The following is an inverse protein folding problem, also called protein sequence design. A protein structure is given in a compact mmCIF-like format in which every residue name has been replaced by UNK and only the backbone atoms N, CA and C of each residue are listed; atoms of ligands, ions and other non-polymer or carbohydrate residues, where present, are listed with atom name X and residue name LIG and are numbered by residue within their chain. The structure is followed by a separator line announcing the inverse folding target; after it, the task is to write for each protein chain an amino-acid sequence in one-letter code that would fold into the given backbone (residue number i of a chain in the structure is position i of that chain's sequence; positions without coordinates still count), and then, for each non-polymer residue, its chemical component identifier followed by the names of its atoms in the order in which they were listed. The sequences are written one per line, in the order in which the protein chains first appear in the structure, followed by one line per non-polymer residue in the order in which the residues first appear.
data_IF_166668249883
#
_entry.id   IF_166668249883
#
_cell.length_a   1.000
_cell.length_b   1.000
_cell.length_c   1.000
_cell.angle_alpha   90.00
_cell.angle_beta   90.00
_cell.angle_gamma   90.00
#
_symmetry.space_group_name_H-M   'P 1'
#
loop_
_entity.id
_entity.type
_entity.pdbx_description
1 polymer ?
#
# COMPACT_ATOMS: atom_id res chain seq x y z
N UNK A 1 -19.66 -16.14 0.66
CA UNK A 1 -19.50 -14.93 -0.54
C UNK A 1 -17.96 -14.09 -0.28
N UNK A 2 -17.48 -13.93 -0.92
CA UNK A 2 -16.34 -13.29 -1.25
C UNK A 2 -16.22 -11.55 -1.35
N UNK A 3 -15.51 -10.93 -0.77
CA UNK A 3 -15.36 -9.30 -0.86
C UNK A 3 -14.23 -8.92 -2.54
N UNK A 4 -14.22 -8.02 -3.02
CA UNK A 4 -13.19 -7.58 -4.00
C UNK A 4 -13.58 -6.16 -3.93
N UNK A 5 -12.08 -5.16 -4.10
CA UNK A 5 -12.27 -3.77 -4.01
C UNK A 5 -11.14 -3.52 -5.22
N UNK A 6 -11.49 -2.24 -6.26
CA UNK A 6 -10.67 -1.56 -6.94
C UNK A 6 -10.56 -0.17 -6.75
N UNK A 7 -9.39 0.33 -6.39
CA UNK A 7 -9.60 1.63 -6.14
C UNK A 7 -7.94 2.38 -6.79
N UNK A 8 -8.18 3.44 -7.75
CA UNK A 8 -6.88 3.99 -7.90
C UNK A 8 -6.88 5.45 -7.79
N UNK A 9 -5.82 5.62 -8.27
CA UNK A 9 -5.39 7.30 -7.91
C UNK A 9 -3.88 7.39 -8.73
N UNK A 10 -4.61 8.58 -9.57
CA UNK A 10 -3.04 9.45 -10.69
C UNK A 10 -2.13 10.28 -9.42
N UNK A 11 -1.06 9.75 -9.81
CA UNK A 11 0.04 10.38 -9.01
C UNK A 11 0.87 11.42 -9.85
N UNK A 12 0.79 12.63 -9.81
CA UNK A 12 1.82 13.80 -11.02
C UNK A 12 2.91 13.70 -10.39
N UNK A 13 4.17 12.23 -10.46
CA UNK A 13 5.36 12.37 -10.33
C UNK A 13 5.72 11.37 -11.63
N UNK A 14 7.62 10.89 -11.47
CA UNK A 14 7.85 10.32 -12.30
C UNK A 14 7.54 8.78 -11.75
N UNK A 15 7.53 7.76 -13.01
CA UNK A 15 6.95 6.24 -12.45
C UNK A 15 8.30 6.06 -11.36
N UNK A 16 9.36 5.97 -11.59
CA UNK A 16 10.67 5.90 -10.96
C UNK A 16 10.57 6.57 -9.52
N UNK A 17 10.31 7.27 -9.14
CA UNK A 17 10.14 8.20 -7.84
C UNK A 17 8.86 7.35 -7.05
N UNK A 18 7.69 6.99 -7.80
CA UNK A 18 6.04 6.52 -7.53
C UNK A 18 6.77 5.01 -7.21
N UNK A 19 7.17 4.23 -7.81
CA UNK A 19 7.70 3.39 -7.11
C UNK A 19 8.49 2.67 -6.40
N UNK A 20 9.59 3.33 -6.37
CA UNK A 20 10.62 3.39 -4.93
C UNK A 20 9.58 3.77 -3.64
N UNK A 21 9.13 5.27 -3.86
CA UNK A 21 8.43 5.63 -2.97
C UNK A 21 7.68 4.26 -2.62
N UNK A 22 6.47 3.87 -2.91
CA UNK A 22 5.74 2.84 -2.40
C UNK A 22 5.95 1.39 -2.32
N UNK A 23 7.35 1.27 -2.87
CA UNK A 23 7.69 -0.32 -2.27
C UNK A 23 9.06 -0.39 -1.03
N UNK A 24 9.30 1.44 -0.99
CA UNK A 24 10.16 1.23 0.35
C UNK A 24 9.51 0.65 1.83
N UNK A 25 9.55 -0.42 1.74
CA UNK A 25 8.43 -1.19 3.07
C UNK A 25 8.96 -0.33 4.07
N UNK A 26 10.19 -0.11 4.47
CA UNK A 26 10.99 0.30 5.95
C UNK A 26 10.11 1.89 6.50
N UNK A 27 9.91 2.87 5.08
CA UNK A 27 9.49 3.81 5.24
C UNK A 27 8.03 3.97 5.09
N UNK A 28 7.19 3.15 5.15
CA UNK A 28 5.69 2.87 4.88
C UNK A 28 5.15 3.69 6.20
N UNK A 29 5.20 3.83 7.53
CA UNK A 29 5.55 4.96 8.53
C UNK A 29 5.32 5.92 8.24
N UNK A 30 6.17 6.27 7.34
CA UNK A 30 6.18 8.17 6.88
C UNK A 30 5.26 8.63 5.52
N UNK A 31 4.84 7.25 4.88
CA UNK A 31 3.82 7.42 3.79
C UNK A 31 2.57 7.24 3.75
N UNK A 32 2.02 6.25 4.86
CA UNK A 32 0.57 5.57 4.95
C UNK A 32 0.73 6.15 6.72
N UNK A 33 -0.82 6.59 6.68
CA UNK A 33 -1.15 7.42 8.17
C UNK A 33 -1.43 6.19 9.26
N UNK A 34 -1.87 4.94 8.99
CA UNK A 34 -2.32 4.13 9.60
C UNK A 34 -1.17 3.08 10.24
N UNK A 35 0.17 2.82 9.44
CA UNK A 35 1.03 2.19 10.33
C UNK A 35 2.15 3.11 11.17
N UNK A 36 2.25 2.15 12.38
CA UNK A 36 3.46 2.50 13.06
C UNK A 36 4.49 2.29 12.85
N UNK A 37 4.59 0.77 12.29
CA UNK A 37 5.69 0.13 12.18
C UNK A 37 5.88 -0.84 11.34
N UNK A 38 7.05 -0.87 10.46
CA UNK A 38 6.91 -2.09 9.60
C UNK A 38 8.61 -3.17 10.28
N UNK A 39 8.19 -4.35 10.10
CA UNK A 39 9.55 -4.84 10.41
C UNK A 39 9.49 -6.01 9.18
N UNK A 40 11.25 -5.99 8.83
CA UNK A 40 11.18 -7.23 7.47
C UNK A 40 11.49 -8.16 8.03
N UNK A 41 10.91 -9.21 7.84
CA UNK A 41 11.38 -10.75 8.40
C UNK A 41 12.42 -11.25 7.66
N UNK A 42 11.77 -11.18 6.18
CA UNK A 42 13.03 -12.27 5.62
C UNK A 42 12.71 -11.50 4.09
N UNK A 43 14.02 -11.87 3.38
CA UNK A 43 13.70 -11.51 2.09
C UNK A 43 14.24 -12.87 1.21
N UNK A 44 13.54 -13.39 0.27
CA UNK A 44 14.12 -14.61 -0.27
C UNK A 44 13.86 -14.17 -2.09
N UNK A 45 14.93 -14.00 -2.86
CA UNK A 45 14.67 -13.46 -4.09
C UNK A 45 13.73 -11.91 -4.18
N UNK A 46 12.78 -11.45 -4.80
CA UNK A 46 12.04 -10.95 -4.64
C UNK A 46 11.14 -10.43 -3.90
N UNK A 47 10.48 -11.22 -2.89
CA UNK A 47 9.55 -11.93 -2.11
C UNK A 47 10.09 -11.60 -0.47
N UNK A 48 10.07 -10.39 -0.17
CA UNK A 48 10.07 -9.61 1.34
C UNK A 48 8.49 -10.47 2.36
N UNK A 49 8.85 -10.77 3.13
CA UNK A 49 8.16 -11.19 4.31
C UNK A 49 8.13 -10.14 5.68
N UNK A 50 6.99 -9.37 5.92
CA UNK A 50 7.13 -8.32 6.93
C UNK A 50 5.77 -8.10 7.90
N UNK A 51 6.30 -7.56 9.46
CA UNK A 51 5.13 -7.91 10.27
C UNK A 51 4.49 -5.52 9.84
N UNK A 52 3.44 -5.75 9.61
CA UNK A 52 2.90 -4.20 9.68
C UNK A 52 2.48 -4.14 10.92
N UNK A 53 2.35 -2.94 11.52
CA UNK A 53 1.53 -2.66 13.43
C UNK A 53 1.26 -1.30 12.86
N UNK A 54 0.13 -0.78 13.27
CA UNK A 54 -0.71 -0.08 13.14
C UNK A 54 -1.03 0.47 14.16
N UNK A 55 -0.96 2.00 14.25
CA UNK A 55 -1.11 2.49 15.48
C UNK A 55 -2.33 2.47 16.03
N UNK A 56 -2.93 2.93 17.52
CA UNK A 56 -3.65 2.47 18.13
C UNK A 56 -5.03 2.91 17.51
N UNK A 57 -5.95 1.96 17.58
CA UNK A 57 -6.99 2.34 17.10
C UNK A 57 -8.40 3.07 17.93
N UNK A 58 -9.13 3.81 17.68
CA UNK A 58 -10.40 4.69 18.92
C UNK A 58 -10.36 3.87 20.25
N UNK A 59 -10.25 2.56 20.49
CA UNK A 59 -10.21 1.74 21.29
C UNK A 59 -9.00 1.25 22.03
N UNK A 60 -7.92 1.50 21.71
CA UNK A 60 -6.77 1.62 21.93
C UNK A 60 -5.86 -0.06 21.54
N UNK A 61 -6.48 -0.59 20.50
CA UNK A 61 -6.58 -1.96 20.14
C UNK A 61 -5.41 -1.71 19.45
N UNK A 62 -4.36 -2.27 19.25
CA UNK A 62 -2.98 -2.28 18.32
C UNK A 62 -3.22 -3.83 17.10
N UNK A 63 -3.45 -3.26 16.21
CA UNK A 63 -3.48 -4.16 14.81
C UNK A 63 -2.02 -4.41 14.43
N UNK A 64 -1.82 -6.06 14.54
CA UNK A 64 -0.71 -6.21 13.70
C UNK A 64 -0.51 -7.46 13.32
N UNK A 65 0.13 -7.65 11.62
CA UNK A 65 -0.08 -9.06 11.19
C UNK A 65 1.32 -9.23 9.95
N UNK A 66 1.41 -10.33 9.73
CA UNK A 66 2.68 -10.51 8.61
C UNK A 66 1.91 -10.56 7.27
N UNK A 67 2.77 -10.14 6.02
CA UNK A 67 2.51 -10.29 5.13
C UNK A 67 3.62 -10.03 3.95
N UNK A 68 3.68 -10.78 2.85
CA UNK A 68 4.38 -11.16 1.75
C UNK A 68 4.18 -10.18 1.04
N UNK A 69 5.14 -9.69 0.19
CA UNK A 69 4.95 -8.71 -1.26
C UNK A 69 6.12 -9.39 -2.10
N UNK A 70 5.55 -9.42 -3.53
CA UNK A 70 6.56 -9.41 -4.62
C UNK A 70 6.63 -8.84 -5.55
N UNK A 71 7.16 -7.23 -5.50
CA UNK A 71 7.49 -6.68 -6.95
C UNK A 71 8.04 -7.25 -7.98
N UNK A 72 7.22 -6.44 -9.03
CA UNK A 72 7.45 -6.75 -10.19
C UNK A 72 7.74 -5.56 -11.47
N UNK A 73 8.99 -4.99 -10.92
CA UNK A 73 8.86 -3.54 -11.90
C UNK A 73 8.99 -3.95 -13.43
N UNK A 74 9.33 -4.55 -14.37
CA UNK A 74 9.50 -4.91 -15.94
C UNK A 74 8.06 -4.77 -16.03
N UNK A 75 6.91 -5.51 -15.23
CA UNK A 75 5.60 -5.61 -15.44
C UNK A 75 4.53 -4.83 -14.88
N UNK A 76 5.43 -4.02 -13.93
CA UNK A 76 4.85 -2.72 -13.57
C UNK A 76 3.31 -2.97 -12.50
N UNK A 77 3.83 -4.05 -11.69
CA UNK A 77 2.67 -4.93 -10.65
C UNK A 77 3.51 -5.41 -9.32
N UNK A 78 2.70 -5.05 -8.68
CA UNK A 78 2.90 -6.20 -7.14
C UNK A 78 2.18 -6.88 -6.68
N UNK A 79 2.86 -7.88 -6.20
CA UNK A 79 1.62 -8.84 -5.54
C UNK A 79 2.30 -9.30 -3.97
N UNK A 80 0.72 -9.17 -3.38
CA UNK A 80 1.06 -8.98 -2.05
C UNK A 80 -0.06 -10.24 -1.16
N UNK A 81 0.56 -10.58 -0.05
CA UNK A 81 -0.65 -11.74 0.49
C UNK A 81 -0.37 -11.48 2.00
N UNK A 82 -1.79 -11.57 2.92
CA UNK A 82 -1.64 -11.73 4.34
C UNK A 82 -1.11 -13.18 4.51
N UNK A 83 0.16 -13.26 5.18
CA UNK A 83 0.60 -14.46 5.75
C UNK A 83 -0.29 -14.85 7.07
N UNK A 84 -0.01 -14.13 8.13
CA UNK A 84 -1.03 -13.98 9.38
C UNK A 84 -2.55 -13.45 8.94
N UNK A 85 -3.61 -14.45 8.36
CA UNK A 85 -4.39 -13.40 8.32
C UNK A 85 -5.77 -13.04 9.07
N UNK A 86 -5.34 -13.50 10.24
CA UNK A 86 -6.47 -12.31 11.33
C UNK A 86 -8.04 -13.31 11.25
N UNK A 87 -8.74 -12.27 11.08
CA UNK A 87 -9.95 -12.16 10.72
C UNK A 87 -10.28 -12.32 9.36
N UNK A 88 -9.53 -12.42 8.67
CA UNK A 88 -9.83 -12.83 6.87
C UNK A 88 -9.77 -14.57 7.18
N UNK A 89 -10.14 -15.06 6.25
CA UNK A 89 -10.06 -16.49 6.02
C UNK A 89 -8.39 -16.39 4.36
N UNK A 90 -8.79 -14.88 3.41
CA UNK A 90 -7.86 -14.93 3.29
C UNK A 90 -7.89 -13.34 2.40
N UNK A 91 -6.34 -12.69 2.13
CA UNK A 91 -6.61 -11.54 1.83
C UNK A 91 -5.67 -11.56 0.51
N UNK A 92 -5.70 -11.50 -0.50
CA UNK A 92 -4.74 -11.35 -2.38
C UNK A 92 -4.49 -9.62 -2.07
N UNK A 93 -3.92 -9.31 -3.14
CA UNK A 93 -3.52 -7.71 -3.13
C UNK A 93 -2.55 -7.61 -4.38
N UNK A 94 -3.16 -6.52 -5.52
CA UNK A 94 -2.49 -6.74 -6.59
C UNK A 94 -2.44 -5.10 -6.55
N UNK A 95 -1.21 -4.81 -6.85
CA UNK A 95 -0.89 -3.37 -6.74
C UNK A 95 -0.36 -3.25 -8.84
N UNK A 96 -1.03 -1.93 -9.28
CA UNK A 96 -0.77 -2.40 -11.09
C UNK A 96 -0.03 -0.69 -10.97
N UNK A 97 0.91 -0.14 -12.03
CA UNK A 97 1.19 0.95 -11.95
C UNK A 97 0.97 1.14 -13.38
N UNK A 98 0.31 2.31 -13.76
CA UNK A 98 0.21 2.78 -15.20
C UNK A 98 0.70 4.53 -15.37
N UNK A 99 1.92 3.83 -16.65
CA UNK A 99 2.90 5.73 -17.12
C UNK A 99 1.90 6.01 -17.64
N UNK A 100 1.31 6.94 -17.68
CA UNK A 100 0.68 8.40 -18.45
C UNK A 100 1.42 9.78 -18.49
N UNK A 101 0.72 10.53 -19.40
CA UNK A 101 1.32 11.67 -19.94
C UNK A 101 1.79 12.21 -19.26
N UNK A 102 1.00 12.36 -18.12
CA UNK A 102 0.94 13.80 -16.67
C UNK A 102 1.32 12.98 -15.55
N UNK A 103 1.79 11.51 -15.39
CA UNK A 103 2.14 10.89 -14.10
C UNK A 103 1.94 9.58 -14.12
N UNK A 104 1.48 8.89 -12.89
CA UNK A 104 1.40 7.54 -12.95
C UNK A 104 0.38 7.13 -12.32
N UNK A 105 -0.95 5.75 -12.80
CA UNK A 105 -1.81 5.78 -12.42
C UNK A 105 -1.43 4.69 -11.34
N UNK A 106 -1.85 4.63 -9.99
CA UNK A 106 -1.55 3.10 -8.70
C UNK A 106 -2.92 2.90 -8.63
N UNK A 107 -3.19 1.35 -9.18
CA UNK A 107 -4.60 1.02 -8.89
C UNK A 107 -4.49 -0.17 -7.76
N UNK A 108 -4.96 -0.44 -7.01
CA UNK A 108 -4.93 -0.97 -5.85
C UNK A 108 -6.60 -2.57 -6.20
N UNK A 109 -6.34 -3.86 -6.77
CA UNK A 109 -7.19 -4.72 -6.09
C UNK A 109 -6.79 -5.51 -5.22
N UNK A 110 -7.97 -5.77 -4.55
CA UNK A 110 -8.00 -6.81 -3.57
C UNK A 110 -9.15 -7.42 -3.10
N UNK A 111 -8.20 -8.93 -3.13
CA UNK A 111 -9.79 -10.23 -3.24
C UNK A 111 -9.46 -10.74 -1.48
N UNK A 112 -10.81 -10.79 -0.83
CA UNK A 112 -10.41 -11.14 0.07
C UNK A 112 -11.97 -11.98 0.56
N UNK A 113 -11.90 -12.95 2.18
CA UNK A 113 -13.15 -13.30 2.42
C UNK A 113 -12.55 -13.47 3.66
N UNK A 114 -13.51 -12.90 4.69
CA UNK A 114 -13.83 -12.70 6.09
C UNK A 114 -13.79 -14.77 6.58
N UNK A 115 -13.36 -14.94 8.00
CA UNK A 115 -14.08 -16.07 7.97
C UNK A 115 -15.22 -16.15 8.95
N UNK A 116 -15.72 -17.49 9.08
CA UNK A 116 -17.15 -17.30 9.58
C UNK A 116 -17.24 -16.42 11.15
N UNK A 117 -16.46 -16.64 11.57
CA UNK A 117 -16.45 -16.12 13.48
C UNK A 117 -16.12 -14.59 13.34
N UNK A 118 -15.23 -14.60 12.29
CA UNK A 118 -14.81 -12.78 12.09
C UNK A 118 -16.37 -11.75 12.87
N UNK A 119 -15.83 -11.00 13.13
CA UNK A 119 -16.44 -9.92 13.54
C UNK A 119 -17.83 -8.36 12.70
N UNK A 120 -17.12 -9.24 12.05
CA UNK A 120 -17.38 -8.18 10.30
C UNK A 120 -17.54 -9.20 9.26
N UNK A 121 -18.33 -8.70 8.34
CA UNK A 121 -18.76 -9.74 6.91
C UNK A 121 -17.86 -9.10 6.36
N UNK A 122 -18.54 -10.10 4.70
CA UNK A 122 -17.17 -9.52 3.51
C UNK A 122 -17.94 -8.42 3.22
N UNK A 123 -19.01 -7.94 3.00
CA UNK A 123 -19.85 -6.63 2.97
C UNK A 123 -19.64 -5.24 3.57
N UNK A 124 -19.49 -5.52 4.74
CA UNK A 124 -18.71 -4.37 5.64
C UNK A 124 -17.27 -3.93 5.32
N UNK A 125 -16.31 -5.21 5.16
CA UNK A 125 -14.99 -5.21 5.46
C UNK A 125 -14.97 -4.59 3.80
N UNK A 126 -15.58 -4.81 2.42
CA UNK A 126 -15.71 -4.14 1.32
C UNK A 126 -15.46 -2.66 1.69
N UNK A 127 -16.37 -2.15 2.28
CA UNK A 127 -16.96 -0.68 2.48
C UNK A 127 -15.32 -0.16 3.30
N UNK A 128 -15.42 -0.67 4.04
CA UNK A 128 -14.26 -0.51 5.16
C UNK A 128 -12.53 0.00 4.11
N UNK A 129 -12.47 -1.27 3.52
CA UNK A 129 -11.25 -1.02 2.72
C UNK A 129 -11.67 -0.25 1.28
N UNK A 130 -12.50 -0.16 0.87
CA UNK A 130 -12.53 1.11 -0.09
C UNK A 130 -12.57 2.54 0.44
N UNK A 131 -13.02 3.11 1.78
CA UNK A 131 -12.66 3.72 2.55
C UNK A 131 -11.38 4.35 2.96
N UNK A 132 -11.07 3.08 3.74
CA UNK A 132 -9.13 3.46 3.45
C UNK A 132 -8.54 3.52 2.46
N UNK A 133 -8.72 2.84 1.33
CA UNK A 133 -7.71 3.00 0.57
C UNK A 133 -7.89 3.85 -0.29
N UNK A 134 -9.19 4.62 -0.18
CA UNK A 134 -9.08 6.48 -0.52
C UNK A 134 -8.36 7.13 0.28
N UNK A 135 -8.63 6.78 1.47
CA UNK A 135 -7.61 8.20 2.41
C UNK A 135 -6.63 7.90 2.24
N UNK A 136 -5.70 6.90 2.26
CA UNK A 136 -4.19 6.35 2.05
C UNK A 136 -3.80 6.68 0.39
N UNK A 137 -4.52 6.71 -0.11
CA UNK A 137 -4.24 7.10 -1.44
C UNK A 137 -3.81 8.46 -1.69
N UNK A 138 -5.07 9.36 -1.24
CA UNK A 138 -4.62 10.06 -1.44
C UNK A 138 -3.63 11.04 -0.28
N UNK A 139 -3.39 10.16 0.36
CA UNK A 139 -2.29 11.07 1.38
C UNK A 139 -1.04 10.48 0.44
N UNK A 140 -0.73 9.32 0.30
CA UNK A 140 0.31 8.75 -0.49
C UNK A 140 0.40 9.98 -2.02
N UNK A 141 -0.31 10.04 -2.66
CA UNK A 141 -0.09 11.27 -3.69
C UNK A 141 0.44 12.28 -3.09
N UNK A 142 -0.33 13.01 -2.14
CA UNK A 142 -0.06 14.27 -1.64
C UNK A 142 2.07 14.14 -1.14
N UNK A 143 2.38 13.06 -0.68
CA UNK A 143 3.40 12.85 -0.05
C UNK A 143 4.32 12.65 -1.63
N UNK A 144 4.11 11.88 -2.21
CA UNK A 144 5.03 11.48 -3.84
C UNK A 144 4.97 12.91 -4.24
N UNK A 145 3.97 13.72 -4.54
CA UNK A 145 4.00 14.99 -5.57
C UNK A 145 4.62 16.08 -4.74
N UNK A 146 5.16 16.04 -3.38
CA UNK A 146 5.73 16.63 -2.13
C UNK A 146 6.91 16.26 -2.89
N UNK A 147 7.63 15.42 -2.44
CA UNK A 147 8.63 14.65 -2.76
C UNK A 147 9.29 15.13 -4.23
N UNK A 148 8.76 15.04 -5.33
CA UNK A 148 9.13 15.33 -6.83
C UNK A 148 9.15 16.78 -6.89
N UNK A 149 8.33 17.66 -6.22
CA UNK A 149 8.79 18.72 -6.41
C UNK A 149 10.13 19.49 -5.65
N UNK A 150 10.48 18.58 -4.69
CA UNK A 150 11.61 18.87 -3.73
C UNK A 150 12.55 18.41 -4.55
N UNK A 151 12.61 17.20 -5.34
CA UNK A 151 14.08 16.97 -6.08
C UNK A 151 13.93 17.79 -7.61
N UNK A 152 13.10 18.47 -7.81
CA UNK A 152 12.62 19.98 -9.10
C UNK A 152 13.69 20.68 -8.48
N UNK A 153 13.30 21.18 -7.02
CA UNK A 153 13.68 22.45 -6.41
C UNK A 153 15.25 21.95 -6.13
N UNK A 154 16.10 20.92 -5.59
CA UNK A 154 17.00 20.58 -5.67
C UNK A 154 17.95 20.64 -6.52
N UNK A 155 17.66 19.98 -7.89
CA UNK A 155 18.25 19.94 -9.33
C UNK A 155 18.44 21.25 -10.13
N UNK A 156 16.80 22.38 -9.62
CA UNK A 156 17.49 23.65 -9.93
C UNK A 156 18.53 24.31 -9.65
N UNK A 157 18.36 23.84 -8.25
CA UNK A 157 19.49 24.73 -7.15
C UNK A 157 21.06 24.20 -7.68
N UNK A 158 21.41 23.08 -7.61
CA UNK A 158 22.34 22.54 -8.01
C UNK A 158 23.12 22.61 -9.60
N UNK A 159 22.07 22.97 -10.56
CA UNK A 159 22.59 23.53 -12.18
C UNK A 159 23.03 25.44 -12.05
N UNK A 160 22.91 26.37 -10.95
CA UNK A 160 23.03 27.47 -10.38
C UNK A 160 24.06 27.39 -10.36
#
# INVERSE_FOLDING_TARGET
MAGHTENSITIDAPFDLVWEMTNDLENWPNLFSEYASVEVLSREGDTTTFRLTMHPDENGKVWSWVSERTPDRAARRVKARRVETGPFAHMDILWEYTELPGGVRMKWTQDFAMKPDAPVDDEWMTDNINRNSRVQMALIRDRIEQAARERESASVASTR
#
